data_IF_074704488035
#
_entry.id   IF_074704488035
#
_cell.length_a   1.000
_cell.length_b   1.000
_cell.length_c   1.000
_cell.angle_alpha   90.00
_cell.angle_beta   90.00
_cell.angle_gamma   90.00
#
_symmetry.space_group_name_H-M   'P 1'
#
loop_
_entity.id
_entity.type
_entity.pdbx_description
1 polymer ?
#
# COMPACT_ATOMS: atom_id res chain seq x y z
N UNK A 1 12.06 16.98 -15.93
CA UNK A 1 11.89 15.49 -16.59
C UNK A 1 10.52 15.16 -16.69
N UNK A 2 9.99 14.56 -17.84
CA UNK A 2 8.31 14.71 -17.85
C UNK A 2 8.22 13.55 -18.80
N UNK A 3 7.34 12.37 -18.39
CA UNK A 3 6.91 11.39 -19.30
C UNK A 3 6.41 11.91 -20.46
N UNK A 4 6.50 11.25 -22.01
CA UNK A 4 5.46 11.76 -22.77
C UNK A 4 4.11 10.83 -22.55
N UNK A 5 3.19 11.89 -23.41
CA UNK A 5 1.55 11.27 -22.62
C UNK A 5 1.08 10.74 -24.38
N UNK A 6 0.70 9.42 -23.74
CA UNK A 6 0.29 8.44 -24.59
C UNK A 6 -1.15 9.06 -25.77
N UNK A 7 -0.87 8.98 -26.74
CA UNK A 7 -1.84 8.99 -27.97
C UNK A 7 -3.39 7.88 -27.93
N UNK A 8 -2.83 6.71 -27.53
CA UNK A 8 -3.98 5.67 -27.60
C UNK A 8 -4.24 5.91 -25.99
N UNK A 9 -3.93 6.07 -25.17
CA UNK A 9 -4.49 6.41 -23.51
C UNK A 9 -4.47 7.64 -22.94
N UNK A 10 -5.47 8.93 -23.50
CA UNK A 10 -5.20 10.26 -23.45
C UNK A 10 -6.05 10.63 -21.98
N UNK A 11 -6.59 10.00 -21.24
CA UNK A 11 -7.00 10.42 -20.04
C UNK A 11 -5.82 9.90 -18.66
N UNK A 12 -5.41 10.71 -18.22
CA UNK A 12 -4.72 11.15 -16.80
C UNK A 12 -5.48 11.83 -15.76
N UNK A 13 -4.75 11.13 -14.81
CA UNK A 13 -5.83 11.73 -13.56
C UNK A 13 -4.97 11.90 -12.47
N UNK A 14 -5.09 12.49 -11.19
CA UNK A 14 -4.43 12.69 -10.19
C UNK A 14 -5.67 12.47 -8.84
N UNK A 15 -6.75 12.39 -8.72
CA UNK A 15 -7.54 12.46 -8.33
C UNK A 15 -7.08 10.94 -6.64
N UNK A 16 -6.28 10.16 -7.36
CA UNK A 16 -6.18 8.91 -6.07
C UNK A 16 -4.80 9.17 -6.26
N UNK A 17 -4.06 9.62 -6.54
CA UNK A 17 -2.67 8.98 -7.10
C UNK A 17 -1.85 10.82 -6.20
N UNK A 18 -2.55 11.48 -6.12
CA UNK A 18 -2.50 12.96 -5.24
C UNK A 18 -2.14 12.56 -4.15
N UNK A 19 -2.95 11.70 -3.53
CA UNK A 19 -2.36 11.59 -1.79
C UNK A 19 -1.34 10.31 -1.32
N UNK A 20 -0.75 9.71 -2.63
CA UNK A 20 0.45 8.65 -2.64
C UNK A 20 1.99 9.54 -2.68
N UNK A 21 1.24 10.53 -3.92
CA UNK A 21 2.81 11.58 -4.54
C UNK A 21 1.85 13.16 -4.39
N UNK A 22 1.55 13.65 -3.10
CA UNK A 22 1.21 15.19 -2.88
C UNK A 22 1.91 15.92 -3.72
N UNK A 23 3.30 16.06 -3.60
CA UNK A 23 4.08 16.95 -4.34
C UNK A 23 4.89 16.22 -4.99
N UNK A 24 5.49 17.32 -6.35
CA UNK A 24 5.99 17.01 -7.55
C UNK A 24 7.29 15.69 -7.09
N UNK A 25 7.26 14.87 -8.36
CA UNK A 25 8.29 13.58 -8.08
C UNK A 25 9.60 14.54 -8.32
N UNK A 26 10.55 13.56 -7.06
CA UNK A 26 11.60 14.60 -7.52
C UNK A 26 12.74 13.88 -8.80
N UNK A 27 13.93 14.50 -9.22
CA UNK A 27 14.56 13.39 -9.81
C UNK A 27 15.55 12.33 -9.53
N UNK A 28 15.40 12.28 -8.13
CA UNK A 28 16.14 11.10 -7.45
C UNK A 28 14.81 9.93 -8.16
N UNK A 29 13.21 9.96 -7.91
CA UNK A 29 12.60 9.04 -7.63
C UNK A 29 12.31 9.22 -9.15
N UNK A 30 12.58 10.24 -9.83
CA UNK A 30 11.94 9.79 -11.37
C UNK A 30 12.56 9.13 -11.86
N UNK A 31 14.06 9.27 -11.77
CA UNK A 31 15.29 8.49 -12.86
C UNK A 31 15.40 6.59 -11.58
N UNK A 32 15.00 6.68 -10.74
CA UNK A 32 14.87 5.58 -10.53
C UNK A 32 13.90 4.19 -10.53
N UNK A 33 12.84 5.39 -10.70
CA UNK A 33 11.19 4.09 -10.36
C UNK A 33 11.00 4.62 -11.73
N UNK A 34 10.85 5.55 -12.40
CA UNK A 34 9.56 5.96 -13.65
C UNK A 34 10.42 6.10 -15.08
N UNK A 35 11.36 6.27 -14.86
CA UNK A 35 12.24 6.31 -16.52
C UNK A 35 13.39 7.14 -16.47
N UNK A 36 14.63 6.58 -17.52
CA UNK A 36 16.06 7.15 -17.35
C UNK A 36 16.40 7.06 -18.65
N UNK A 37 18.20 7.39 -18.60
CA UNK A 37 18.49 6.49 -19.79
C UNK A 37 18.34 5.71 -20.49
N UNK A 38 18.52 4.80 -19.63
CA UNK A 38 18.45 2.99 -19.64
C UNK A 38 16.73 2.89 -20.19
N UNK A 39 16.35 3.34 -20.34
CA UNK A 39 14.89 3.07 -20.47
C UNK A 39 13.78 3.42 -19.24
N UNK A 40 12.15 2.10 -19.36
CA UNK A 40 11.10 2.52 -18.45
C UNK A 40 11.83 1.81 -17.43
N UNK A 41 11.61 1.90 -15.95
CA UNK A 41 12.07 1.46 -14.84
C UNK A 41 10.40 1.05 -14.49
N UNK A 42 11.30 0.21 -12.91
CA UNK A 42 10.47 -0.85 -12.24
C UNK A 42 8.62 0.33 -12.03
N UNK A 43 8.36 1.34 -11.86
CA UNK A 43 7.09 1.80 -11.65
C UNK A 43 6.43 1.44 -12.53
N UNK A 44 6.79 1.84 -13.89
CA UNK A 44 5.84 1.48 -15.40
C UNK A 44 5.64 0.04 -15.31
N UNK A 45 7.13 -0.63 -15.68
CA UNK A 45 7.10 -1.79 -16.28
C UNK A 45 6.23 -2.92 -14.97
N UNK A 46 6.11 -2.51 -13.66
CA UNK A 46 5.81 -3.39 -12.59
C UNK A 46 3.88 -3.12 -12.92
N UNK A 47 3.40 -2.03 -13.27
CA UNK A 47 2.36 -1.99 -14.08
C UNK A 47 1.49 -2.56 -14.75
N UNK A 48 3.01 -2.80 -16.01
CA UNK A 48 2.70 -3.56 -17.09
C UNK A 48 2.45 -5.67 -16.45
N UNK A 49 3.04 -5.58 -15.66
CA UNK A 49 3.35 -6.97 -15.70
C UNK A 49 1.87 -7.32 -14.61
N UNK A 50 1.72 -6.21 -13.91
CA UNK A 50 0.32 -6.72 -13.17
C UNK A 50 -0.98 -6.92 -14.21
N UNK A 51 -1.22 -6.34 -15.09
CA UNK A 51 -2.01 -5.40 -15.82
C UNK A 51 -2.54 -7.05 -17.01
N UNK A 52 -0.87 -7.39 -17.24
CA UNK A 52 -1.09 -8.49 -18.16
C UNK A 52 -0.98 -9.66 -17.24
N UNK A 53 -0.43 -9.85 -16.46
CA UNK A 53 -0.87 -11.13 -15.48
C UNK A 53 -2.16 -11.04 -14.92
N UNK A 54 -3.26 -9.72 -14.72
CA UNK A 54 -4.65 -10.07 -14.72
C UNK A 54 -5.34 -10.40 -15.95
N UNK A 55 -4.61 -10.81 -16.82
CA UNK A 55 -5.38 -11.03 -18.23
C UNK A 55 -5.95 -9.79 -18.96
N UNK A 56 -5.74 -8.64 -18.61
CA UNK A 56 -6.57 -7.28 -19.08
C UNK A 56 -5.97 -7.07 -20.48
N UNK A 57 -4.22 -7.45 -20.24
CA UNK A 57 -3.72 -7.25 -21.58
C UNK A 57 -2.70 -7.95 -22.06
N UNK A 58 -1.78 -7.50 -23.37
CA UNK A 58 -0.50 -8.18 -23.65
C UNK A 58 0.34 -7.02 -23.71
N UNK A 59 1.56 -7.52 -23.74
CA UNK A 59 2.67 -6.51 -23.62
C UNK A 59 2.82 -5.89 -24.80
N UNK A 60 2.49 -6.09 -25.79
CA UNK A 60 2.57 -5.20 -27.45
C UNK A 60 1.47 -4.56 -27.78
N UNK A 61 0.61 -4.41 -26.83
CA UNK A 61 -0.40 -2.80 -26.65
C UNK A 61 0.11 -2.23 -25.92
N UNK A 62 1.16 -1.80 -25.46
CA UNK A 62 2.05 -0.68 -24.69
C UNK A 62 2.82 -0.58 -25.66
N UNK A 63 3.10 1.02 -25.59
CA UNK A 63 4.32 1.93 -26.24
C UNK A 63 5.62 1.34 -25.41
N UNK A 64 6.49 0.39 -26.25
CA UNK A 64 7.64 -0.48 -25.69
C UNK A 64 8.26 0.54 -24.69
N UNK A 65 9.20 2.22 -25.07
CA UNK A 65 9.58 2.75 -24.81
C UNK A 65 9.30 4.41 -23.87
N UNK A 66 7.70 4.05 -24.07
CA UNK A 66 7.11 5.46 -23.32
C UNK A 66 6.59 4.94 -21.87
N UNK A 67 6.13 5.62 -20.51
CA UNK A 67 5.07 4.99 -20.09
C UNK A 67 3.47 5.21 -20.45
N UNK A 68 2.91 4.13 -20.03
CA UNK A 68 1.36 3.91 -20.28
C UNK A 68 0.99 4.22 -18.87
N UNK A 69 0.84 3.73 -17.78
CA UNK A 69 -0.32 3.00 -16.49
C UNK A 69 0.45 4.83 -15.82
N UNK A 70 2.13 5.57 -16.18
CA UNK A 70 2.18 6.38 -14.82
C UNK A 70 2.40 8.21 -15.81
N UNK A 71 2.11 8.68 -15.57
CA UNK A 71 2.39 10.31 -16.87
C UNK A 71 3.16 11.15 -15.54
N UNK A 72 4.49 11.64 -15.36
CA UNK A 72 4.65 12.56 -15.15
C UNK A 72 5.06 13.94 -16.08
N UNK A 73 3.95 15.17 -15.95
CA UNK A 73 4.18 15.61 -16.33
C UNK A 73 3.71 17.67 -15.71
N UNK A 74 4.38 18.40 -15.61
CA UNK A 74 4.21 19.98 -14.28
C UNK A 74 4.93 19.38 -13.36
N UNK A 75 5.69 18.37 -13.42
CA UNK A 75 6.63 17.73 -11.95
C UNK A 75 5.54 16.71 -11.76
N UNK A 76 4.49 16.86 -11.51
CA UNK A 76 3.40 15.96 -10.52
C UNK A 76 3.50 14.48 -11.05
N UNK A 77 2.69 13.59 -10.79
CA UNK A 77 2.30 11.78 -10.79
C UNK A 77 1.19 11.81 -11.18
N UNK A 78 1.16 11.53 -12.22
CA UNK A 78 -0.63 10.99 -12.72
C UNK A 78 -0.60 9.31 -13.19
N UNK A 79 -2.00 8.87 -12.66
CA UNK A 79 -2.86 7.71 -13.74
C UNK A 79 -3.10 7.70 -14.31
N UNK A 80 -2.96 6.75 -15.48
CA UNK A 80 -4.04 6.26 -17.09
C UNK A 80 -5.28 6.28 -16.58
N UNK A 81 -6.11 6.96 -16.50
CA UNK A 81 -7.31 6.49 -16.58
C UNK A 81 -7.76 5.81 -17.95
N UNK A 82 -7.49 6.23 -18.86
CA UNK A 82 -7.59 5.32 -19.80
C UNK A 82 -7.50 3.82 -19.99
N UNK A 83 -6.58 3.74 -19.32
CA UNK A 83 -5.75 2.22 -19.29
C UNK A 83 -6.17 1.35 -18.85
N UNK A 84 -6.68 2.23 -17.48
CA UNK A 84 -7.84 1.51 -15.99
C UNK A 84 -9.13 1.19 -16.45
N UNK A 85 -9.55 2.80 -17.36
CA UNK A 85 -10.76 2.29 -18.03
C UNK A 85 -11.04 0.89 -19.08
N UNK A 86 -10.05 0.98 -19.79
CA UNK A 86 -9.82 -0.45 -21.01
C UNK A 86 -10.04 -1.84 -20.16
N UNK A 87 -9.32 -2.02 -18.87
CA UNK A 87 -9.60 -2.88 -18.04
C UNK A 87 -10.81 -3.35 -18.05
N UNK A 88 -11.31 -2.20 -16.81
CA UNK A 88 -12.76 -2.56 -16.39
C UNK A 88 -13.85 -2.56 -17.86
N UNK A 89 -13.49 -2.00 -19.26
CA UNK A 89 -14.34 -2.48 -20.11
C UNK A 89 -14.54 -4.28 -20.55
N UNK A 90 -12.85 -4.27 -20.32
CA UNK A 90 -12.56 -6.30 -20.52
C UNK A 90 -13.07 -6.93 -19.46
N UNK A 91 -12.89 -6.55 -17.84
CA UNK A 91 -13.18 -6.87 -17.37
C UNK A 91 -14.74 -8.21 -16.58
N UNK A 92 -14.98 -9.05 -16.66
CA UNK A 92 -16.30 -9.34 -16.89
C UNK A 92 -17.23 -9.04 -15.51
N UNK A 93 -18.31 -8.67 -15.37
CA UNK A 93 -19.35 -8.42 -14.44
C UNK A 93 -18.42 -6.69 -14.12
N UNK A 94 -18.04 -6.07 -14.68
CA UNK A 94 -17.06 -4.74 -14.48
C UNK A 94 -17.20 -3.74 -15.98
N UNK A 95 -17.24 -2.46 -15.75
CA UNK A 95 -17.20 -1.66 -16.37
C UNK A 95 -16.44 -0.40 -16.69
N UNK A 96 -16.10 0.67 -17.50
CA UNK A 96 -15.45 1.44 -17.92
C UNK A 96 -15.53 2.62 -16.42
N UNK A 97 -16.70 2.68 -16.36
CA UNK A 97 -18.16 3.27 -15.24
C UNK A 97 -17.30 2.69 -14.05
N UNK A 98 -17.74 1.44 -13.83
CA UNK A 98 -16.98 1.17 -12.38
C UNK A 98 -15.84 1.63 -11.90
N UNK A 99 -14.89 1.72 -12.91
CA UNK A 99 -13.12 2.49 -13.01
C UNK A 99 -13.09 3.85 -12.19
N UNK A 100 -13.92 4.45 -13.26
CA UNK A 100 -14.38 6.40 -12.83
C UNK A 100 -14.58 6.57 -11.63
N UNK A 101 -16.22 5.71 -11.23
CA UNK A 101 -16.39 5.93 -10.05
C UNK A 101 -15.76 5.08 -8.69
N UNK A 102 -14.84 4.59 -9.23
CA UNK A 102 -13.78 3.99 -7.86
C UNK A 102 -12.71 5.55 -7.33
N UNK A 103 -12.12 5.87 -9.07
CA UNK A 103 -11.01 7.18 -8.83
C UNK A 103 -11.61 8.43 -8.96
N UNK A 104 -12.87 9.07 -9.55
CA UNK A 104 -13.52 10.23 -9.62
C UNK A 104 -14.28 10.29 -8.45
N UNK A 105 -14.84 9.14 -8.32
CA UNK A 105 -16.53 9.52 -7.56
C UNK A 105 -17.47 10.12 -8.20
N UNK A 106 -17.93 11.11 -7.54
CA UNK A 106 -19.29 11.74 -8.30
C UNK A 106 -18.55 13.22 -8.91
N UNK A 107 -17.55 13.34 -9.11
CA UNK A 107 -16.61 14.32 -10.22
C UNK A 107 -17.44 14.82 -11.21
N UNK A 108 -17.84 16.18 -11.41
CA UNK A 108 -18.20 16.64 -13.10
C UNK A 108 -17.78 16.96 -13.75
N UNK A 109 -17.33 16.02 -14.57
CA UNK A 109 -16.58 16.66 -16.65
C UNK A 109 -15.30 16.21 -16.59
N UNK A 110 -15.94 14.80 -16.09
CA UNK A 110 -14.80 13.49 -16.83
C UNK A 110 -15.60 12.95 -18.26
N UNK A 111 -14.56 13.36 -18.86
CA UNK A 111 -14.83 12.95 -20.09
C UNK A 111 -15.41 11.37 -20.53
N UNK A 112 -16.62 10.68 -20.87
CA UNK A 112 -16.80 9.61 -20.93
C UNK A 112 -15.66 8.10 -21.60
N UNK A 113 -16.05 7.21 -21.20
CA UNK A 113 -14.85 6.15 -21.94
C UNK A 113 -15.68 5.96 -23.51
N UNK A 114 -15.04 6.15 -24.50
CA UNK A 114 -15.53 5.52 -26.45
C UNK A 114 -14.59 4.56 -26.59
N UNK A 115 -15.40 3.65 -26.58
CA UNK A 115 -14.88 1.82 -27.01
C UNK A 115 -14.09 2.37 -28.27
N UNK A 116 -12.83 1.94 -28.29
CA UNK A 116 -12.28 1.81 -29.75
C UNK A 116 -12.18 0.53 -30.38
N UNK A 117 -11.94 0.73 -31.69
CA UNK A 117 -11.15 -0.87 -32.40
C UNK A 117 -10.33 -1.60 -31.63
N UNK A 118 -10.39 -2.82 -31.39
CA UNK A 118 -9.67 -3.38 -30.34
C UNK A 118 -9.98 -3.91 -28.76
N UNK A 119 -10.81 -3.08 -28.05
CA UNK A 119 -11.55 -2.54 -26.92
C UNK A 119 -11.85 -3.90 -26.73
N UNK A 120 -12.84 -4.16 -27.41
CA UNK A 120 -13.37 -5.17 -26.99
C UNK A 120 -12.70 -6.69 -27.98
N UNK A 121 -12.44 -8.06 -26.64
CA UNK A 121 -11.54 -9.35 -26.61
C UNK A 121 -12.09 -9.85 -26.03
N UNK A 122 -13.38 -10.87 -26.28
CA UNK A 122 -13.18 -12.08 -25.56
C UNK A 122 -12.11 -12.95 -24.74
N UNK A 123 -11.10 -13.39 -25.07
CA UNK A 123 -10.10 -13.92 -24.93
C UNK A 123 -9.45 -13.40 -24.05
N UNK A 124 -9.30 -11.81 -23.71
CA UNK A 124 -9.02 -11.42 -22.82
C UNK A 124 -10.13 -11.27 -21.69
N UNK A 125 -11.12 -11.11 -22.06
CA UNK A 125 -12.59 -11.32 -21.09
C UNK A 125 -12.68 -12.61 -20.40
N UNK A 126 -12.14 -13.52 -21.06
CA UNK A 126 -12.07 -15.22 -20.00
C UNK A 126 -10.71 -15.35 -19.31
N UNK A 127 -9.66 -14.59 -19.96
CA UNK A 127 -8.51 -14.48 -19.03
C UNK A 127 -8.61 -13.76 -17.57
N UNK A 128 -9.37 -12.69 -17.93
CA UNK A 128 -9.69 -11.95 -16.31
C UNK A 128 -10.48 -12.86 -15.61
N UNK A 129 -11.88 -13.38 -16.49
CA UNK A 129 -13.02 -14.55 -15.77
C UNK A 129 -12.09 -15.30 -14.48
N UNK A 130 -10.79 -15.97 -15.05
CA UNK A 130 -9.74 -17.33 -14.69
C UNK A 130 -8.98 -16.53 -13.46
N UNK A 131 -8.50 -15.59 -13.67
CA UNK A 131 -8.04 -14.71 -12.42
C UNK A 131 -8.77 -14.62 -11.19
N UNK A 132 -10.11 -14.30 -11.77
CA UNK A 132 -11.13 -13.81 -10.54
C UNK A 132 -11.40 -15.11 -10.07
N UNK A 133 -11.76 -16.15 -10.79
CA UNK A 133 -12.00 -17.27 -10.16
C UNK A 133 -10.94 -17.89 -9.38
N UNK A 134 -9.58 -18.09 -9.96
CA UNK A 134 -8.40 -18.23 -8.91
C UNK A 134 -8.47 -17.38 -7.73
N UNK A 135 -8.87 -15.86 -7.55
CA UNK A 135 -8.56 -15.22 -6.20
C UNK A 135 -10.08 -16.00 -5.48
N UNK A 136 -10.73 -16.07 -5.98
CA UNK A 136 -12.04 -16.98 -4.59
C UNK A 136 -11.28 -18.14 -4.32
N UNK A 137 -10.11 -18.69 -4.69
CA UNK A 137 -9.65 -20.39 -4.60
C UNK A 137 -8.82 -20.05 -3.66
N UNK A 138 -8.17 -19.57 -3.76
CA UNK A 138 -7.09 -19.56 -2.87
C UNK A 138 -7.41 -18.91 -1.47
N UNK A 139 -6.28 -19.39 -0.61
CA UNK A 139 -6.73 -19.43 1.16
C UNK A 139 -5.37 -18.41 1.62
N UNK A 140 -4.28 -17.87 0.64
CA UNK A 140 -2.82 -17.37 1.48
C UNK A 140 -2.71 -16.56 0.11
N UNK A 141 -1.44 -15.84 0.12
CA UNK A 141 -0.54 -15.32 -1.21
C UNK A 141 0.65 -15.25 -0.90
N UNK A 142 1.29 -16.61 -1.47
CA UNK A 142 2.63 -17.15 -0.23
C UNK A 142 3.69 -16.37 -1.49
N UNK A 143 3.59 -15.70 -2.38
CA UNK A 143 4.82 -14.61 -2.77
C UNK A 143 4.37 -13.39 -1.94
N UNK A 144 3.60 -12.83 -1.65
CA UNK A 144 4.13 -11.83 -0.66
C UNK A 144 4.26 -12.14 0.66
N UNK A 145 4.29 -13.30 0.94
CA UNK A 145 5.05 -13.71 2.29
C UNK A 145 6.83 -13.82 2.03
N UNK A 146 7.15 -14.52 0.96
CA UNK A 146 8.31 -14.83 0.25
C UNK A 146 8.85 -13.18 0.04
N UNK A 147 8.20 -12.54 -0.52
CA UNK A 147 8.45 -10.57 -0.64
C UNK A 147 8.65 -10.13 0.82
N UNK A 148 8.37 -10.54 1.57
CA UNK A 148 8.08 -10.08 3.16
C UNK A 148 9.25 -10.26 3.66
N UNK A 149 9.47 -11.78 3.55
CA UNK A 149 10.99 -12.24 4.29
C UNK A 149 12.32 -11.63 3.42
N UNK A 150 12.47 -11.50 1.85
CA UNK A 150 13.21 -10.89 1.23
C UNK A 150 13.55 -9.98 2.20
N UNK A 151 12.39 -8.51 2.37
CA UNK A 151 12.75 -7.16 2.43
C UNK A 151 13.12 -7.51 4.22
N UNK A 152 12.62 -8.62 4.88
CA UNK A 152 13.73 -8.60 6.20
C UNK A 152 14.93 -8.74 6.06
N UNK A 153 15.31 -9.52 5.38
CA UNK A 153 16.50 -9.84 4.81
C UNK A 153 17.59 -8.88 4.40
N UNK A 154 16.30 -8.40 3.34
CA UNK A 154 17.48 -6.88 3.05
C UNK A 154 17.82 -5.86 3.56
N UNK A 155 17.16 -5.68 5.04
CA UNK A 155 16.67 -4.90 6.21
C UNK A 155 18.18 -5.89 6.94
N UNK A 156 18.39 -6.70 7.50
CA UNK A 156 19.00 -7.50 8.14
C UNK A 156 21.03 -7.74 7.82
N UNK A 157 20.97 -7.49 6.29
CA UNK A 157 21.94 -7.79 5.46
C UNK A 157 22.31 -6.60 5.30
N UNK A 158 21.81 -4.89 5.23
CA UNK A 158 22.07 -3.64 5.61
C UNK A 158 24.07 -3.52 5.96
N UNK A 159 24.91 -3.14 4.73
CA UNK A 159 26.45 -2.92 5.37
C UNK A 159 26.42 -1.56 6.46
N UNK A 160 27.42 -1.68 6.61
CA UNK A 160 27.69 -0.33 7.73
C UNK A 160 28.06 0.97 6.41
N UNK A 161 27.09 1.65 6.03
CA UNK A 161 26.60 2.66 5.34
C UNK A 161 27.47 3.48 5.38
N UNK A 162 27.97 4.04 6.45
CA UNK A 162 28.57 5.08 7.67
C UNK A 162 30.53 5.11 6.34
N UNK A 163 31.02 3.40 6.17
CA UNK A 163 32.11 3.04 5.60
C UNK A 163 32.23 3.42 4.71
N UNK A 164 31.37 3.52 3.35
CA UNK A 164 30.75 3.54 2.08
C UNK A 164 31.19 4.42 1.21
N UNK A 165 31.72 4.54 0.60
CA UNK A 165 32.13 5.80 -0.14
C UNK A 165 30.48 6.22 -0.86
N UNK A 166 30.68 7.44 -1.22
CA UNK A 166 28.99 7.89 -2.25
C UNK A 166 29.35 7.02 -3.78
N UNK A 167 29.85 6.59 -4.23
CA UNK A 167 29.31 6.08 -5.02
C UNK A 167 28.86 4.23 -5.10
N UNK A 168 30.06 3.65 -3.81
CA UNK A 168 29.09 2.60 -3.28
C UNK A 168 27.68 2.93 -3.13
N UNK A 169 27.37 3.90 -2.42
CA UNK A 169 25.96 4.07 -1.98
C UNK A 169 25.21 4.34 -2.88
N UNK A 170 25.29 5.20 -4.07
CA UNK A 170 24.38 5.08 -5.05
C UNK A 170 24.46 3.91 -5.80
N UNK A 171 25.47 3.23 -6.68
CA UNK A 171 25.39 1.94 -7.07
C UNK A 171 24.29 1.09 -5.94
N UNK A 172 24.71 0.79 -5.24
CA UNK A 172 24.13 -0.13 -4.12
C UNK A 172 22.57 0.34 -4.55
N UNK A 173 21.89 1.75 -4.21
CA UNK A 173 20.95 1.97 -4.05
C UNK A 173 20.48 1.81 -5.36
N UNK A 174 20.68 2.15 -6.62
CA UNK A 174 20.34 1.49 -8.32
C UNK A 174 20.50 0.31 -7.94
N UNK A 175 20.72 -0.58 -7.64
CA UNK A 175 21.16 -2.05 -7.40
C UNK A 175 19.66 -2.61 -7.34
N UNK A 176 19.28 -1.72 -5.82
CA UNK A 176 17.97 -2.63 -5.07
C UNK A 176 17.02 -2.19 -5.80
N UNK A 177 16.40 -1.02 -6.13
CA UNK A 177 15.72 -0.71 -7.46
C UNK A 177 15.83 -2.19 -8.31
N UNK A 178 16.69 -2.17 -8.99
CA UNK A 178 16.99 -3.05 -9.98
C UNK A 178 16.32 -4.11 -10.37
N UNK A 179 17.28 -4.96 -9.09
CA UNK A 179 16.99 -6.22 -8.40
C UNK A 179 15.23 -6.45 -7.66
N UNK A 180 14.59 -5.42 -6.86
CA UNK A 180 13.62 -5.50 -6.23
C UNK A 180 12.29 -4.81 -7.30
N UNK A 181 12.11 -3.58 -7.43
CA UNK A 181 11.07 -2.89 -7.41
C UNK A 181 10.26 -3.44 -8.43
N UNK A 182 10.63 -3.49 -9.74
CA UNK A 182 9.35 -4.09 -10.96
C UNK A 182 8.88 -5.33 -10.06
N UNK A 183 9.24 -6.23 -9.10
CA UNK A 183 8.65 -7.57 -9.19
C UNK A 183 7.39 -6.85 -8.20
N UNK A 184 8.42 -6.56 -6.99
CA UNK A 184 7.26 -5.75 -5.55
C UNK A 184 5.88 -5.06 -5.94
N UNK A 185 6.33 -4.27 -6.71
CA UNK A 185 5.41 -3.18 -7.05
C UNK A 185 4.64 -3.63 -7.83
N UNK A 186 4.68 -4.62 -9.17
CA UNK A 186 3.46 -5.39 -10.35
C UNK A 186 3.12 -6.33 -9.20
N UNK A 187 3.42 -6.77 -8.36
CA UNK A 187 2.77 -7.97 -7.50
C UNK A 187 1.95 -6.93 -6.46
N UNK A 188 1.98 -5.62 -5.73
CA UNK A 188 1.26 -4.95 -5.04
C UNK A 188 0.23 -4.43 -5.71
N UNK A 189 0.31 -4.46 -7.38
CA UNK A 189 -0.58 -3.57 -8.20
C UNK A 189 -1.42 -4.59 -8.49
N UNK A 190 -1.02 -5.91 -8.93
CA UNK A 190 -1.94 -7.51 -9.02
C UNK A 190 -3.02 -7.17 -7.96
N UNK A 191 -2.36 -7.40 -6.84
CA UNK A 191 -3.11 -7.66 -5.19
C UNK A 191 -3.91 -6.52 -5.19
N UNK A 192 -3.68 -5.37 -5.76
CA UNK A 192 -4.35 -4.31 -5.06
C UNK A 192 -5.71 -4.46 -6.15
N UNK A 193 -5.99 -4.41 -7.68
CA UNK A 193 -6.83 -4.92 -8.44
C UNK A 193 -7.38 -5.58 -8.25
N UNK A 194 -7.01 -6.83 -7.88
CA UNK A 194 -7.95 -8.21 -7.08
C UNK A 194 -8.61 -7.83 -6.08
N UNK A 195 -8.28 -7.03 -5.28
CA UNK A 195 -9.21 -6.88 -3.74
C UNK A 195 -10.32 -6.18 -3.93
N UNK A 196 -10.95 -5.74 -5.19
CA UNK A 196 -12.25 -4.80 -5.20
C UNK A 196 -12.66 -6.19 -5.29
N UNK A 197 -12.25 -7.13 -6.50
CA UNK A 197 -13.60 -8.23 -6.70
C UNK A 197 -14.23 -9.13 -5.87
N UNK A 198 -13.92 -9.36 -4.11
CA UNK A 198 -14.46 -10.16 -3.61
C UNK A 198 -15.11 -9.33 -2.53
N UNK A 199 -15.06 -7.82 -2.44
CA UNK A 199 -16.07 -6.88 -2.27
C UNK A 199 -16.81 -6.54 -2.55
N UNK A 200 -16.85 -6.10 -4.30
CA UNK A 200 -18.07 -6.30 -4.67
C UNK A 200 -19.05 -7.17 -4.51
N UNK A 201 -18.24 -8.68 -4.52
CA UNK A 201 -19.65 -9.90 -3.82
C UNK A 201 -20.04 -10.30 -3.09
N UNK A 202 -19.10 -9.38 -2.17
CA UNK A 202 -19.70 -9.43 -0.65
C UNK A 202 -21.25 -8.18 -0.74
N UNK A 203 -20.85 -7.17 -1.40
CA UNK A 203 -21.94 -6.02 -1.59
C UNK A 203 -23.10 -6.23 -2.64
N UNK A 204 -23.05 -7.05 -3.57
CA UNK A 204 -24.22 -7.84 -4.39
C UNK A 204 -25.21 -9.02 -3.76
N UNK A 205 -24.24 -9.87 -2.45
CA UNK A 205 -24.88 -10.93 -1.48
C UNK A 205 -25.17 -10.08 -0.51
N UNK A 206 -24.76 -8.73 0.07
CA UNK A 206 -25.31 -8.38 1.36
C UNK A 206 -26.55 -7.44 1.11
N UNK A 207 -26.83 -7.00 -0.66
CA UNK A 207 -27.91 -6.40 -1.00
C UNK A 207 -29.03 -7.32 -1.28
N UNK A 208 -28.80 -8.07 -1.54
CA UNK A 208 -29.63 -9.07 -2.28
C UNK A 208 -30.45 -9.89 -1.50
N UNK A 209 -29.95 -10.11 0.26
CA UNK A 209 -30.68 -10.55 1.58
C UNK A 209 -31.63 -8.99 2.35
N UNK A 210 -30.57 -7.56 1.90
CA UNK A 210 -31.46 -6.95 2.51
C UNK A 210 -30.65 -6.22 3.76
N UNK A 211 -29.59 -6.81 3.18
CA UNK A 211 -28.26 -5.77 3.99
C UNK A 211 -27.48 -4.96 3.47
N UNK A 212 -27.71 -4.05 3.37
CA UNK A 212 -26.42 -3.22 2.27
C UNK A 212 -25.18 -2.76 2.73
N UNK A 213 -26.07 -1.89 4.03
CA UNK A 213 -24.66 -1.46 5.30
C UNK A 213 -23.98 -2.47 5.64
N UNK A 214 -23.77 -3.88 5.52
CA UNK A 214 -23.06 -4.57 6.04
C UNK A 214 -21.84 -5.61 5.36
N UNK A 215 -21.79 -4.65 4.09
CA UNK A 215 -20.30 -5.09 3.99
C UNK A 215 -19.00 -4.16 4.19
N UNK A 216 -19.35 -2.80 4.87
CA UNK A 216 -17.89 -2.40 5.37
C UNK A 216 -17.80 -3.42 6.58
N UNK A 217 -18.62 -3.35 7.45
CA UNK A 217 -18.46 -4.61 8.74
C UNK A 217 -17.92 -5.52 7.87
N UNK A 218 -18.24 -6.31 7.16
CA UNK A 218 -17.80 -7.87 7.22
C UNK A 218 -15.95 -7.18 6.56
N UNK A 219 -15.69 -6.18 6.09
CA UNK A 219 -13.88 -6.48 5.78
C UNK A 219 -13.35 -5.21 6.75
N UNK A 220 -13.89 -4.46 8.05
CA UNK A 220 -13.73 -3.81 8.62
C UNK A 220 -12.19 -4.11 9.93
N UNK A 221 -11.80 -3.45 9.75
CA UNK A 221 -10.05 -4.49 10.74
C UNK A 221 -9.49 -5.69 9.43
N UNK A 222 -10.15 -5.72 8.39
CA UNK A 222 -9.58 -6.53 7.70
C UNK A 222 -8.03 -6.16 6.89
N UNK A 223 -7.17 -6.62 6.93
CA UNK A 223 -5.39 -5.99 6.47
C UNK A 223 -4.62 -4.68 7.73
N UNK A 224 -6.10 -4.10 8.40
CA UNK A 224 -5.30 -3.52 9.68
C UNK A 224 -3.90 -3.83 10.73
N UNK A 225 -4.05 -5.22 10.53
CA UNK A 225 -2.52 -5.32 11.00
C UNK A 225 -1.40 -4.75 11.05
N UNK A 226 -1.26 -4.90 9.73
CA UNK A 226 0.50 -4.17 9.16
C UNK A 226 0.26 -2.61 9.30
N UNK A 227 -1.34 -2.04 8.72
CA UNK A 227 -0.95 -0.24 9.24
C UNK A 227 -1.41 0.10 10.27
N UNK A 228 -1.79 -0.80 11.82
CA UNK A 228 -2.13 -0.10 12.90
C UNK A 228 -1.08 -0.69 13.72
N UNK A 229 -0.01 -1.63 13.32
CA UNK A 229 0.93 -2.13 14.12
C UNK A 229 1.91 -1.08 15.14
N UNK A 230 2.28 -0.16 14.31
CA UNK A 230 3.23 1.13 14.15
C UNK A 230 2.26 2.03 15.65
N UNK A 231 0.96 2.00 15.35
CA UNK A 231 0.45 3.22 16.13
C UNK A 231 0.32 2.18 17.61
N UNK A 232 0.03 1.25 17.56
CA UNK A 232 0.32 0.45 18.93
C UNK A 232 1.29 0.39 19.64
N UNK A 233 2.88 0.11 18.49
CA UNK A 233 3.90 -0.02 19.20
C UNK A 233 4.12 1.66 19.84
N UNK A 234 3.91 2.98 18.70
CA UNK A 234 3.86 4.10 19.67
C UNK A 234 3.42 4.38 20.93
N UNK A 235 1.66 3.93 20.79
CA UNK A 235 1.20 3.78 22.35
C UNK A 235 2.04 3.17 23.31
N UNK A 236 2.03 2.24 23.78
CA UNK A 236 3.37 1.19 24.30
C UNK A 236 4.19 2.05 24.61
N UNK A 237 4.67 2.94 23.75
CA UNK A 237 6.25 3.57 23.91
C UNK A 237 5.37 4.99 24.86
N UNK A 238 4.54 5.68 24.08
CA UNK A 238 3.68 6.79 25.01
C UNK A 238 3.44 6.73 26.66
N UNK A 239 2.99 5.37 26.76
CA UNK A 239 2.59 4.70 27.97
C UNK A 239 3.93 4.68 28.86
N UNK A 240 5.00 4.07 28.48
CA UNK A 240 6.18 4.04 29.32
C UNK A 240 6.61 5.82 29.43
N UNK A 241 6.66 6.82 28.85
CA UNK A 241 7.14 7.93 28.58
C UNK A 241 6.03 8.68 29.90
N UNK A 242 5.03 8.38 29.76
CA UNK A 242 3.74 8.71 30.76
C UNK A 242 4.60 8.75 31.91
N UNK A 243 4.37 6.90 32.46
CA UNK A 243 4.81 6.59 34.03
C UNK A 243 6.10 7.16 34.31
N UNK A 244 7.01 7.70 33.90
CA UNK A 244 8.06 8.25 34.38
C UNK A 244 8.01 9.70 34.43
N UNK A 245 8.12 10.60 35.66
CA UNK A 245 7.92 11.99 35.73
C UNK A 245 9.60 12.51 34.80
N UNK A 246 10.49 11.92 35.02
CA UNK A 246 11.70 12.39 34.34
C UNK A 246 11.89 12.49 32.86
N UNK A 247 11.34 11.09 31.90
CA UNK A 247 11.02 11.17 30.53
C UNK A 247 9.97 12.48 30.43
N UNK A 248 8.80 12.11 30.94
CA UNK A 248 7.70 13.35 30.71
C UNK A 248 8.42 14.61 30.81
N UNK A 249 9.23 14.86 31.15
CA UNK A 249 9.62 16.40 31.66
C UNK A 249 10.59 16.53 30.84
N UNK A 250 11.10 15.53 30.16
CA UNK A 250 12.22 15.80 28.41
C UNK A 250 11.28 15.76 27.50
N UNK A 251 10.54 15.33 27.51
CA UNK A 251 9.30 15.10 26.19
C UNK A 251 8.89 16.65 26.58
N UNK A 252 8.50 17.45 27.77
CA UNK A 252 7.46 18.66 28.04
C UNK A 252 8.37 19.65 27.28
N UNK A 253 10.22 19.62 26.96
CA UNK A 253 11.33 20.48 26.44
C UNK A 253 11.19 20.58 24.76
N UNK A 254 9.91 19.55 24.54
CA UNK A 254 10.17 19.34 22.64
C UNK A 254 10.62 18.36 22.04
N UNK A 255 10.45 17.65 21.42
CA UNK A 255 11.55 16.26 20.89
C UNK A 255 13.06 16.21 19.62
N UNK A 256 12.98 18.02 19.56
CA UNK A 256 14.31 18.10 19.16
C UNK A 256 15.34 17.52 20.26
N UNK A 257 16.69 16.69 19.02
CA UNK A 257 17.47 16.45 20.34
C UNK A 257 17.06 15.28 21.63
N UNK A 258 15.72 15.23 21.51
CA UNK A 258 15.15 14.13 22.57
C UNK A 258 16.00 13.11 23.06
N UNK A 259 16.50 12.44 21.73
CA UNK A 259 16.76 10.72 22.05
C UNK A 259 18.20 11.25 22.56
N UNK A 260 19.39 12.01 22.76
CA UNK A 260 20.09 12.49 22.97
C UNK A 260 20.13 12.78 24.67
N UNK A 261 19.08 13.12 24.83
CA UNK A 261 18.81 13.43 26.39
C UNK A 261 18.15 12.59 26.81
N UNK A 262 17.11 11.67 26.40
CA UNK A 262 16.64 10.49 27.17
C UNK A 262 17.82 9.66 27.41
N UNK A 263 19.18 9.21 26.29
CA UNK A 263 20.12 8.53 26.79
C UNK A 263 21.06 8.83 27.65
N UNK A 264 21.09 10.52 28.27
CA UNK A 264 21.62 10.64 29.18
C UNK A 264 20.93 10.98 30.95
N UNK A 265 19.81 10.35 30.61
CA UNK A 265 18.75 10.11 32.13
C UNK A 265 18.98 8.80 32.66
N UNK A 266 19.73 9.11 34.39
CA UNK A 266 19.73 7.66 34.91
C UNK A 266 18.01 7.61 35.30
N UNK A 267 17.63 6.66 34.41
CA UNK A 267 15.95 6.11 35.16
C UNK A 267 16.33 5.00 34.02
N UNK A 268 15.48 3.19 34.67
CA UNK A 268 15.32 2.14 34.36
C UNK A 268 14.45 2.36 33.22
N UNK A 269 13.02 3.60 33.12
CA UNK A 269 12.26 3.97 32.66
C UNK A 269 12.51 4.36 30.87
N UNK A 270 13.90 5.25 31.30
CA UNK A 270 14.90 5.76 29.84
C UNK A 270 15.52 4.62 28.92
N UNK A 271 16.02 3.69 29.65
CA UNK A 271 16.67 2.62 28.95
C UNK A 271 15.51 1.84 28.77
N UNK A 272 13.99 1.26 28.68
CA UNK A 272 13.39 0.84 28.75
C UNK A 272 12.90 1.46 27.81
N UNK A 273 12.63 2.61 27.47
CA UNK A 273 11.90 3.76 26.54
C UNK A 273 12.69 3.25 24.83
N UNK A 274 14.12 3.84 25.23
CA UNK A 274 15.20 3.62 24.50
C UNK A 274 15.19 2.25 23.35
N UNK A 275 15.49 1.15 24.40
CA UNK A 275 15.27 0.24 23.95
C UNK A 275 13.83 -0.48 22.86
N UNK A 276 12.64 0.21 23.33
CA UNK A 276 11.17 -0.48 22.78
C UNK A 276 11.49 0.89 21.55
N UNK A 277 11.95 1.89 21.42
CA UNK A 277 12.24 2.79 20.67
C UNK A 277 13.37 2.63 19.69
N UNK A 278 14.48 2.02 19.59
CA UNK A 278 14.75 1.32 18.65
C UNK A 278 14.70 0.18 17.86
N UNK A 279 13.98 -1.06 18.63
CA UNK A 279 12.99 -1.97 18.16
C UNK A 279 11.70 -1.19 17.43
N UNK A 280 11.21 0.08 17.35
CA UNK A 280 10.35 0.68 16.93
C UNK A 280 10.89 1.40 15.22
N UNK A 281 11.95 1.65 15.60
CA UNK A 281 12.66 2.29 14.55
C UNK A 281 13.07 1.04 13.56
N UNK A 282 13.47 -0.19 14.08
CA UNK A 282 13.87 -1.06 13.14
C UNK A 282 13.38 -2.32 12.45
N UNK A 283 11.65 -2.18 13.07
CA UNK A 283 10.62 -2.60 12.62
C UNK A 283 9.70 -1.73 11.91
N UNK A 284 9.73 -0.61 12.36
CA UNK A 284 8.36 0.68 11.52
C UNK A 284 9.32 1.63 10.86
N UNK A 285 10.79 1.50 10.89
CA UNK A 285 11.18 3.42 11.16
C UNK A 285 11.51 3.55 9.39
N UNK A 286 10.74 2.57 8.79
CA UNK A 286 10.54 2.75 7.07
C UNK A 286 9.47 3.43 6.43
N UNK A 287 8.26 3.59 7.53
CA UNK A 287 7.42 4.39 7.63
C UNK A 287 7.59 6.23 8.07
N UNK A 288 7.05 6.98 6.79
CA UNK A 288 6.82 8.18 7.18
C UNK A 288 5.62 9.11 6.38
N UNK A 289 5.91 10.09 6.62
CA UNK A 289 5.17 11.14 5.60
C UNK A 289 5.37 10.52 4.09
N UNK A 290 4.53 10.64 2.87
CA UNK A 290 4.77 10.68 1.22
C UNK A 290 5.98 9.47 1.15
N UNK A 291 5.76 8.09 1.91
CA UNK A 291 7.07 7.47 2.09
C UNK A 291 6.89 6.57 0.53
N UNK A 292 6.46 6.85 -0.38
CA UNK A 292 6.70 6.71 -1.62
C UNK A 292 7.86 7.08 -2.86
N UNK A 293 7.85 8.57 -2.06
CA UNK A 293 8.53 9.18 -2.62
C UNK A 293 10.34 9.20 -1.67
N UNK A 294 10.70 8.54 -2.17
CA UNK A 294 12.35 7.93 -1.93
C UNK A 294 13.28 9.67 -1.38
N UNK A 295 12.85 10.88 -1.56
CA UNK A 295 13.61 11.65 -0.91
C UNK A 295 12.75 12.11 0.14
N UNK A 296 11.61 11.66 0.80
CA UNK A 296 10.97 11.81 2.18
C UNK A 296 11.23 11.25 3.29
N UNK A 297 11.55 12.20 4.54
CA UNK A 297 12.14 11.45 5.57
C UNK A 297 10.73 10.55 6.28
N UNK A 298 11.59 9.63 6.77
CA UNK A 298 11.10 8.26 7.47
C UNK A 298 11.36 8.24 9.04
N UNK A 299 10.49 7.55 9.58
CA UNK A 299 10.63 7.49 11.13
C UNK A 299 12.44 7.52 11.44
N UNK A 300 13.11 6.52 10.15
CA UNK A 300 14.36 6.11 11.01
C UNK A 300 15.70 7.04 10.58
N UNK A 301 14.91 7.54 9.62
CA UNK A 301 16.05 8.89 9.15
C UNK A 301 15.66 10.40 9.65
N UNK A 302 14.73 10.50 10.48
CA UNK A 302 14.17 11.34 11.00
C UNK A 302 13.23 10.98 12.24
N UNK A 303 14.00 10.70 13.44
CA UNK A 303 13.32 10.06 14.26
C UNK A 303 12.28 11.09 15.37
N UNK A 304 12.74 12.49 15.00
CA UNK A 304 11.90 12.99 15.62
C UNK A 304 10.39 13.26 15.16
N UNK A 305 10.01 12.68 14.04
CA UNK A 305 8.83 12.52 13.61
C UNK A 305 8.26 11.50 14.23
N UNK A 306 8.48 10.58 14.53
CA UNK A 306 7.98 8.98 15.39
C UNK A 306 7.72 10.13 16.80
N UNK A 307 8.77 10.15 17.40
CA UNK A 307 8.50 10.84 18.45
C UNK A 307 7.84 12.46 18.79
N UNK A 308 7.16 12.43 17.66
CA UNK A 308 5.99 13.86 17.97
C UNK A 308 4.56 12.89 18.01
N UNK A 309 4.71 11.88 17.44
CA UNK A 309 3.57 11.39 17.22
C UNK A 309 3.47 10.34 18.93
N UNK A 310 4.61 9.93 19.41
CA UNK A 310 4.57 9.29 20.49
C UNK A 310 4.08 10.13 21.86
N UNK A 311 4.56 11.40 21.78
CA UNK A 311 4.15 12.66 22.51
C UNK A 311 3.07 12.77 22.67
N UNK A 312 2.43 12.90 21.48
CA UNK A 312 0.77 12.87 21.42
C UNK A 312 -0.03 11.64 21.97
N UNK A 313 0.60 10.79 21.81
CA UNK A 313 -0.07 9.34 22.65
C UNK A 313 0.22 9.40 23.64
N UNK A 314 1.37 9.47 24.44
CA UNK A 314 1.68 9.82 25.86
C UNK A 314 0.64 11.17 26.82
N UNK A 315 0.32 12.22 25.92
CA UNK A 315 -1.15 12.52 27.12
C UNK A 315 -2.10 12.35 26.36
N UNK A 316 -2.50 11.63 25.83
CA UNK A 316 -3.80 10.74 25.07
C UNK A 316 -4.12 10.24 26.41
N UNK A 317 -5.50 10.24 26.71
CA UNK A 317 -6.33 9.16 27.63
C UNK A 317 -6.40 7.87 27.16
N UNK A 318 -6.68 6.68 28.29
CA UNK A 318 -6.43 5.46 27.86
C UNK A 318 -8.06 5.26 26.99
N UNK A 319 -8.52 6.11 26.90
CA UNK A 319 -9.96 5.13 25.54
C UNK A 319 -9.52 5.96 24.29
N UNK A 320 -8.25 6.10 23.92
CA UNK A 320 -8.18 6.94 22.56
C UNK A 320 -7.05 5.65 22.64
N UNK A 321 -7.05 4.28 23.18
CA UNK A 321 -5.95 3.59 23.10
C UNK A 321 -6.14 2.78 21.38
N UNK A 322 -5.34 2.64 20.55
CA UNK A 322 -5.35 2.12 19.11
C UNK A 322 -5.93 0.60 19.08
N UNK A 323 -5.65 -0.33 20.41
CA UNK A 323 -5.68 -1.37 20.51
C UNK A 323 -7.38 -1.88 20.56
N UNK A 324 -7.83 -1.11 21.74
CA UNK A 324 -9.56 -1.38 21.79
C UNK A 324 -10.25 -2.07 20.87
N UNK A 325 -10.24 -0.91 19.17
CA UNK A 325 -11.23 -1.12 18.71
C UNK A 325 -11.23 -2.38 17.88
N UNK A 326 -10.21 -3.09 17.41
CA UNK A 326 -10.03 -4.36 16.92
C UNK A 326 -10.34 -5.27 17.09
N UNK A 327 -10.70 -5.46 18.50
CA UNK A 327 -11.74 -6.63 18.89
C UNK A 327 -12.65 -6.75 18.55
N UNK A 328 -13.27 -5.65 18.73
CA UNK A 328 -14.87 -5.46 19.02
C UNK A 328 -15.19 -5.30 17.27
N UNK A 329 -14.46 -4.61 16.73
CA UNK A 329 -14.66 -4.88 14.76
C UNK A 329 -14.39 -6.46 14.35
N UNK A 330 -13.66 -7.15 15.01
CA UNK A 330 -13.31 -8.57 15.07
C UNK A 330 -14.53 -9.02 15.25
N UNK A 331 -15.34 -9.32 16.34
CA UNK A 331 -16.17 -9.70 16.99
C UNK A 331 -18.14 -9.36 16.43
N UNK A 332 -17.96 -8.08 15.94
CA UNK A 332 -18.85 -7.69 14.88
C UNK A 332 -18.76 -8.23 13.73
N UNK A 333 -17.61 -8.32 13.20
CA UNK A 333 -17.85 -9.26 11.69
C UNK A 333 -18.04 -10.48 11.75
N UNK A 334 -17.27 -11.54 12.71
CA UNK A 334 -17.69 -12.95 13.03
C UNK A 334 -19.27 -12.78 13.40
N UNK A 335 -20.22 -12.00 13.56
CA UNK A 335 -21.64 -12.05 14.36
C UNK A 335 -22.21 -11.47 12.92
N UNK A 336 -21.88 -10.85 12.11
CA UNK A 336 -22.80 -10.21 11.00
C UNK A 336 -22.09 -11.80 9.72
N UNK A 337 -21.27 -12.29 9.86
CA UNK A 337 -20.60 -13.14 9.21
C UNK A 337 -21.57 -14.54 9.41
N UNK A 338 -22.27 -15.01 10.54
CA UNK A 338 -22.79 -15.70 10.89
C UNK A 338 -24.32 -15.92 10.75
N UNK A 339 -24.60 -14.43 10.99
CA UNK A 339 -26.23 -14.30 10.68
C UNK A 339 -26.48 -13.88 9.07
N UNK A 340 -25.67 -13.20 8.33
CA UNK A 340 -25.56 -13.78 6.82
C UNK A 340 -25.65 -15.03 6.09
N UNK A 341 -25.03 -15.74 6.88
CA UNK A 341 -24.94 -17.19 6.46
C UNK A 341 -26.24 -18.36 6.83
N UNK A 342 -26.69 -18.01 7.97
CA UNK A 342 -27.82 -18.08 7.94
C UNK A 342 -28.84 -17.99 7.36
N UNK A 343 -29.08 -16.82 7.03
CA UNK A 343 -29.85 -16.26 5.69
C UNK A 343 -29.82 -16.91 4.58
N UNK A 344 -28.73 -17.73 4.22
CA UNK A 344 -28.22 -18.28 2.83
C UNK A 344 -28.59 -19.99 3.20
N UNK A 345 -29.05 -20.81 4.49
CA UNK A 345 -28.83 -21.85 4.80
C UNK A 345 -30.10 -22.30 3.39
N UNK A 346 -30.84 -21.75 3.19
CA UNK A 346 -31.64 -22.58 2.20
C UNK A 346 -31.29 -22.15 0.20
N UNK A 347 -29.86 -21.50 0.42
CA UNK A 347 -29.35 -21.50 -0.78
C UNK A 347 -27.82 -21.50 -0.91
N UNK A 348 -27.74 -23.12 -0.89
CA UNK A 348 -26.13 -23.78 -0.42
C UNK A 348 -25.28 -22.87 -1.49
N UNK A 349 -25.91 -22.78 -2.78
CA UNK A 349 -24.84 -22.18 -4.00
C UNK A 349 -24.34 -20.89 -3.69
N UNK A 350 -25.32 -19.42 -3.13
CA UNK A 350 -25.20 -18.36 -2.51
C UNK A 350 -24.22 -18.63 -1.44
N UNK A 351 -24.36 -19.25 -0.37
CA UNK A 351 -24.03 -19.39 0.81
C UNK A 351 -22.27 -19.87 0.40
N UNK A 352 -22.11 -20.41 -0.39
CA UNK A 352 -20.97 -21.32 -1.08
C UNK A 352 -19.99 -20.31 -1.42
N UNK A 353 -20.60 -19.20 -2.25
CA UNK A 353 -20.05 -17.34 -2.97
C UNK A 353 -19.84 -16.75 -1.75
N UNK A 354 -20.59 -16.62 -1.19
CA UNK A 354 -20.58 -15.63 0.24
C UNK A 354 -19.40 -15.94 1.18
N UNK A 355 -19.39 -17.14 1.17
CA UNK A 355 -17.92 -17.64 1.88
C UNK A 355 -16.59 -17.69 1.69
N UNK A 356 -16.76 -18.12 -0.05
CA UNK A 356 -14.91 -17.51 -0.48
C UNK A 356 -15.63 -16.35 -0.70
N UNK A 357 -16.31 -15.20 -1.01
CA UNK A 357 -15.75 -14.26 -1.20
C UNK A 357 -15.45 -13.29 0.64
N UNK A 358 -15.94 -14.12 1.51
CA UNK A 358 -15.72 -13.26 2.58
C UNK A 358 -14.00 -13.94 2.74
N UNK A 359 -13.67 -15.00 2.34
CA UNK A 359 -12.39 -15.84 2.28
C UNK A 359 -11.28 -14.83 1.98
N UNK A 360 -11.42 -14.10 0.25
CA UNK A 360 -10.72 -14.19 -0.50
C UNK A 360 -10.65 -12.58 -0.24
N UNK A 361 -12.03 -11.90 0.17
CA UNK A 361 -11.99 -10.13 0.84
C UNK A 361 -10.72 -10.48 1.82
N UNK A 362 -10.57 -11.12 3.05
CA UNK A 362 -9.59 -11.56 4.05
C UNK A 362 -8.06 -11.35 3.45
N UNK A 363 -8.09 -12.57 2.07
CA UNK A 363 -6.46 -12.72 1.46
C UNK A 363 -5.97 -11.25 1.22
N UNK A 364 -6.99 -10.65 0.12
CA UNK A 364 -6.52 -9.74 -0.51
C UNK A 364 -6.25 -8.40 -0.14
N UNK A 365 -7.30 -8.19 0.49
CA UNK A 365 -7.33 -7.03 1.93
C UNK A 365 -5.78 -7.09 2.52
N UNK A 366 -5.62 -8.16 3.08
CA UNK A 366 -4.36 -8.56 3.93
C UNK A 366 -3.32 -7.95 3.17
N UNK A 367 -2.86 -8.74 1.73
CA UNK A 367 -2.09 -8.91 1.10
C UNK A 367 -1.90 -7.65 0.39
N UNK A 368 -2.99 -6.61 0.53
CA UNK A 368 -2.55 -5.00 -0.01
C UNK A 368 -1.79 -4.69 0.26
N UNK A 369 -2.22 -4.29 1.87
CA UNK A 369 -1.07 -3.72 2.94
C UNK A 369 0.05 -4.25 2.84
N UNK A 370 0.40 -5.58 2.67
CA UNK A 370 1.75 -6.50 2.79
C UNK A 370 2.75 -6.01 1.68
N UNK A 371 1.86 -6.03 0.57
CA UNK A 371 2.72 -5.70 -0.47
C UNK A 371 3.29 -4.25 -0.63
N UNK A 372 2.38 -3.38 -0.34
CA UNK A 372 2.60 -2.02 0.19
C UNK A 372 3.63 -2.11 1.43
N UNK A 373 3.69 -2.80 2.16
CA UNK A 373 4.68 -2.62 3.14
C UNK A 373 5.97 -2.86 2.65
N UNK A 374 5.92 -4.34 1.85
CA UNK A 374 6.95 -4.56 0.89
C UNK A 374 7.79 -3.75 0.00
N UNK A 375 7.02 -2.69 -0.40
CA UNK A 375 7.81 -1.46 -1.76
C UNK A 375 8.35 -0.62 -0.66
N UNK A 376 7.38 -0.17 0.29
CA UNK A 376 7.90 0.62 1.39
C UNK A 376 9.42 0.27 1.95
N UNK A 377 9.23 -0.55 2.55
CA UNK A 377 10.85 -1.59 3.29
C UNK A 377 11.69 -1.35 2.16
N UNK A 378 11.57 -1.80 0.74
CA UNK A 378 12.55 -1.96 -0.37
C UNK A 378 13.44 -0.21 -0.17
N UNK A 379 11.77 0.86 -0.80
CA UNK A 379 12.77 2.10 -0.67
C UNK A 379 12.89 2.40 0.60
N UNK A 380 12.76 2.03 1.93
CA UNK A 380 14.00 2.54 3.17
C UNK A 380 14.89 2.22 2.74
N UNK A 381 15.25 0.85 2.41
CA UNK A 381 16.62 0.45 2.26
C UNK A 381 17.30 1.39 1.01
N UNK A 382 16.83 1.64 0.29
CA UNK A 382 17.60 2.64 -0.56
C UNK A 382 17.44 4.09 -0.17
N UNK A 383 16.28 4.66 0.52
CA UNK A 383 16.69 5.95 1.50
C UNK A 383 17.84 6.41 2.38
N UNK A 384 18.25 5.33 3.33
CA UNK A 384 19.39 5.58 4.49
C UNK A 384 20.72 5.41 3.23
N UNK A 385 20.58 4.76 2.64
CA UNK A 385 21.83 4.73 1.65
C UNK A 385 21.80 6.31 1.09
N UNK A 386 21.10 7.23 0.47
CA UNK A 386 20.69 8.75 -0.14
C UNK A 386 20.97 9.41 1.36
N UNK A 387 20.85 9.33 2.50
CA UNK A 387 20.89 10.07 3.86
C UNK A 387 22.09 10.21 4.27
N UNK A 388 22.99 9.66 3.83
CA UNK A 388 24.55 9.34 4.59
C UNK A 388 25.34 9.68 3.62
#
# INVERSE_FOLDING_TARGET
>A
METKLSERYPVYTRANVGEVFPDPVTPLSFSLAFQNEDGLQGSELGFRDGYVRMGGFDDHEFDQDECVFLGVFGGYCYLNASAMRLFGARAPGMTAQDIDDQFFGLQPGIPPYEEQPGDQDPDKTARIGETFAWAFSIEQLDDALEDAEAMRQLRAERPDVKAMSNRELVSRGRKIFDDHFRRLFGRHLFVTGLAAVPVAALTEICAAVGRPGDTLKLIAGVGDVESAAPSAAMWELGRIAASSTALSGEFEKGVKGLVGRIEALEDPAAAKFMEGFEQFLYDFGSRGPNEWESSCATWEVEPELALSAIDRMRLSPDSASPLGHQAERAAEREQISAEISAMLEANPEVLGQFQAALRAARVFMAGRERTKTNCVKMIQETRVLFYE
#
